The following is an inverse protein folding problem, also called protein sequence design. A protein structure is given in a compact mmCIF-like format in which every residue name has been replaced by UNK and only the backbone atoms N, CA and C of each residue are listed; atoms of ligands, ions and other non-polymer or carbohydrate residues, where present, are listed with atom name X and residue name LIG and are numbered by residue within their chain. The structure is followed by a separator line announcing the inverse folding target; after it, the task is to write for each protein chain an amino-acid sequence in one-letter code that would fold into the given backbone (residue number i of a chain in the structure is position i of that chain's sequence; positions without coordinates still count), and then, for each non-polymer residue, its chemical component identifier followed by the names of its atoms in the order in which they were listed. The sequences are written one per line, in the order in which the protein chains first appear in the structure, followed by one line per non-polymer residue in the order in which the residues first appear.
data_IF_701188522999
#
_entry.id   IF_701188522999
#
_cell.length_a   1.000
_cell.length_b   1.000
_cell.length_c   1.000
_cell.angle_alpha   90.00
_cell.angle_beta   90.00
_cell.angle_gamma   90.00
#
_symmetry.space_group_name_H-M   'P 1'
#
loop_
_entity.id
_entity.type
_entity.pdbx_description
1 polymer ?
#
# COMPACT_ATOMS: atom_id res chain seq x y z
N UNK A 1 -30.62 28.18 16.50
CA UNK A 1 -29.66 26.78 16.51
C UNK A 1 -30.55 25.58 15.71
N UNK A 2 -29.90 25.24 14.55
CA UNK A 2 -30.35 24.65 13.63
C UNK A 2 -30.08 22.98 14.53
N UNK A 3 -31.20 21.72 14.83
CA UNK A 3 -31.15 20.71 15.76
C UNK A 3 -29.79 19.93 15.18
N UNK A 4 -29.11 18.73 16.21
CA UNK A 4 -28.33 18.59 15.67
C UNK A 4 -28.64 16.96 14.37
N UNK A 5 -28.18 17.18 12.97
CA UNK A 5 -28.18 16.59 12.16
C UNK A 5 -27.96 15.10 12.18
N UNK A 6 -29.54 14.02 12.20
CA UNK A 6 -29.19 13.03 12.26
C UNK A 6 -28.72 12.09 11.42
N UNK A 7 -26.94 11.09 11.13
CA UNK A 7 -26.62 10.46 10.04
C UNK A 7 -27.15 9.03 10.07
N UNK A 8 -27.30 8.59 9.21
CA UNK A 8 -27.98 7.52 8.78
C UNK A 8 -27.33 6.72 7.26
N UNK A 9 -27.72 5.55 7.31
CA UNK A 9 -27.40 5.02 6.15
C UNK A 9 -28.51 5.09 5.01
N UNK A 10 -28.21 5.58 3.95
CA UNK A 10 -29.33 6.20 2.95
C UNK A 10 -30.35 4.23 2.48
N UNK A 11 -31.34 4.61 1.98
CA UNK A 11 -31.93 3.29 1.82
C UNK A 11 -33.32 4.01 0.32
N UNK A 12 -33.57 3.15 -0.31
CA UNK A 12 -34.65 3.43 -1.51
C UNK A 12 -35.41 4.57 -1.40
N UNK A 13 -35.74 4.93 -0.30
CA UNK A 13 -36.88 6.12 -0.35
C UNK A 13 -36.00 7.42 -0.19
N UNK A 14 -34.88 7.79 -0.17
CA UNK A 14 -34.11 8.75 0.21
C UNK A 14 -33.50 9.28 -1.44
N UNK A 15 -34.10 8.17 -2.76
CA UNK A 15 -33.43 8.69 -3.48
C UNK A 15 -33.71 9.88 -4.17
N UNK A 16 -35.15 10.05 -4.25
CA UNK A 16 -35.72 11.61 -4.46
C UNK A 16 -34.91 12.63 -4.00
N UNK A 17 -34.80 13.14 -2.72
CA UNK A 17 -33.71 13.82 -2.05
C UNK A 17 -32.70 14.19 -2.44
N UNK A 18 -32.09 13.05 -2.61
CA UNK A 18 -30.75 12.63 -3.10
C UNK A 18 -30.97 13.52 -4.20
N UNK A 19 -31.44 12.94 -5.12
CA UNK A 19 -31.49 13.66 -6.41
C UNK A 19 -31.67 15.12 -6.63
N UNK A 20 -32.74 15.52 -5.84
CA UNK A 20 -32.54 16.65 -5.61
C UNK A 20 -31.14 18.03 -4.98
N UNK A 21 -30.87 16.80 -4.26
CA UNK A 21 -29.57 17.62 -3.32
C UNK A 21 -28.40 17.45 -4.63
N UNK A 22 -28.37 16.43 -5.29
CA UNK A 22 -27.09 16.22 -5.78
C UNK A 22 -26.78 17.67 -6.64
N UNK A 23 -28.67 17.67 -7.73
CA UNK A 23 -28.40 18.60 -8.68
C UNK A 23 -28.50 20.16 -8.11
N UNK A 24 -28.34 20.73 -7.27
CA UNK A 24 -28.73 21.94 -6.03
C UNK A 24 -26.95 21.70 -6.04
N UNK A 25 -26.07 20.77 -5.76
CA UNK A 25 -24.60 20.62 -5.45
C UNK A 25 -23.70 21.14 -6.66
N UNK A 26 -24.21 20.19 -7.43
CA UNK A 26 -23.11 20.07 -8.43
C UNK A 26 -23.63 20.67 -9.96
N UNK A 27 -22.96 21.33 -11.13
CA UNK A 27 -23.17 21.75 -12.05
C UNK A 27 -22.73 20.38 -13.54
N UNK A 28 -22.09 19.65 -13.31
CA UNK A 28 -21.35 18.69 -13.83
C UNK A 28 -20.98 17.81 -12.97
N UNK A 29 -20.63 16.33 -13.37
CA UNK A 29 -20.28 15.12 -12.74
C UNK A 29 -21.61 14.58 -11.78
N UNK A 30 -22.54 14.70 -12.44
CA UNK A 30 -23.95 14.32 -11.82
C UNK A 30 -23.88 12.46 -11.36
N UNK A 31 -24.02 12.03 -10.18
CA UNK A 31 -24.89 11.09 -10.08
C UNK A 31 -26.21 11.14 -10.07
N UNK A 32 -26.58 9.76 -11.43
CA UNK A 32 -28.11 9.32 -11.77
C UNK A 32 -28.41 9.06 -10.97
N UNK A 33 -29.36 8.60 -10.78
CA UNK A 33 -31.11 8.19 -9.94
C UNK A 33 -30.52 6.57 -10.19
N UNK A 34 -30.39 5.94 -10.99
CA UNK A 34 -29.73 4.75 -11.46
C UNK A 34 -28.43 4.43 -10.74
N UNK A 35 -27.90 5.18 -10.79
CA UNK A 35 -26.84 5.11 -9.87
C UNK A 35 -26.53 5.21 -8.20
N UNK A 36 -27.59 5.83 -8.24
CA UNK A 36 -27.93 5.79 -6.59
C UNK A 36 -28.21 4.96 -5.72
N UNK A 37 -29.21 4.00 -6.93
CA UNK A 37 -30.26 3.15 -6.23
C UNK A 37 -29.15 1.88 -6.55
N UNK A 38 -28.23 1.62 -7.48
CA UNK A 38 -27.39 0.51 -7.37
C UNK A 38 -26.86 0.73 -6.53
N UNK A 39 -25.99 1.57 -5.97
CA UNK A 39 -25.13 1.50 -5.28
C UNK A 39 -25.86 1.56 -3.91
N UNK A 40 -27.26 1.62 -3.03
CA UNK A 40 -27.64 1.34 -2.29
C UNK A 40 -28.23 -0.06 -2.02
N UNK A 41 -28.81 -0.53 -3.17
CA UNK A 41 -29.37 -2.18 -3.76
C UNK A 41 -27.94 -3.01 -3.67
N UNK A 42 -27.03 -3.04 -4.67
CA UNK A 42 -26.03 -3.83 -5.10
C UNK A 42 -24.73 -3.39 -5.18
N UNK A 43 -24.21 -2.03 -4.76
CA UNK A 43 -22.98 -1.57 -5.05
C UNK A 43 -21.88 -2.16 -3.58
N UNK A 44 -21.05 -2.50 -3.34
CA UNK A 44 -19.79 -2.28 -2.57
C UNK A 44 -19.39 -1.37 -1.87
N UNK A 45 -20.64 -0.41 -1.47
CA UNK A 45 -20.37 1.18 -1.14
C UNK A 45 -21.43 1.72 0.29
N UNK A 46 -20.28 2.47 0.70
CA UNK A 46 -21.13 3.32 2.10
C UNK A 46 -21.85 4.03 1.71
N UNK A 47 -23.19 4.37 1.68
CA UNK A 47 -23.65 6.00 1.42
C UNK A 47 -24.30 6.51 2.50
N UNK A 48 -23.80 7.32 3.04
CA UNK A 48 -24.41 7.92 4.52
C UNK A 48 -25.18 9.54 4.09
N UNK A 49 -26.55 9.81 4.89
CA UNK A 49 -26.83 10.84 4.70
C UNK A 49 -27.20 11.25 5.53
N UNK A 50 -26.87 12.71 6.07
CA UNK A 50 -27.67 14.00 6.79
C UNK A 50 -28.52 14.55 6.70
N UNK A 51 -30.04 14.19 8.03
CA UNK A 51 -31.13 14.63 8.28
C UNK A 51 -31.40 16.06 8.75
N UNK A 52 -31.49 16.92 8.83
CA UNK A 52 -32.02 18.49 9.70
C UNK A 52 -33.65 18.53 9.55
N UNK A 53 -34.24 18.69 10.80
CA UNK A 53 -35.95 18.80 10.67
C UNK A 53 -36.13 17.53 9.49
N UNK A 54 -36.24 16.43 9.47
CA UNK A 54 -36.84 15.33 8.33
C UNK A 54 -36.32 16.04 7.20
N UNK A 55 -35.77 17.30 6.63
CA UNK A 55 -34.95 17.34 5.59
C UNK A 55 -33.64 16.49 5.04
N UNK A 56 -33.50 16.15 4.10
CA UNK A 56 -32.24 15.52 3.52
C UNK A 56 -30.78 16.67 3.69
N UNK A 57 -30.02 16.98 4.10
CA UNK A 57 -29.62 18.20 3.51
C UNK A 57 -27.85 17.73 3.27
N UNK A 58 -27.10 16.98 3.30
CA UNK A 58 -25.92 16.54 2.94
C UNK A 58 -25.83 14.70 2.41
N UNK A 59 -25.18 14.36 1.79
CA UNK A 59 -24.73 12.72 1.89
C UNK A 59 -22.68 13.12 1.64
N UNK A 60 -22.40 11.38 1.83
CA UNK A 60 -21.17 11.27 1.69
C UNK A 60 -21.21 9.52 1.13
N UNK A 61 -20.51 9.62 -0.05
CA UNK A 61 -20.73 8.03 -0.57
C UNK A 61 -19.45 7.68 -0.26
N UNK A 62 -18.81 6.94 -0.58
CA UNK A 62 -18.13 5.76 -0.23
C UNK A 62 -17.68 4.73 -1.91
N UNK A 63 -16.58 4.50 -2.26
CA UNK A 63 -17.18 3.39 -3.06
C UNK A 63 -15.68 2.11 -2.96
N UNK A 64 -16.24 1.09 -2.44
CA UNK A 64 -15.23 -0.07 -1.70
C UNK A 64 -14.54 -0.57 -3.09
N UNK A 65 -12.97 -0.92 -3.35
CA UNK A 65 -12.59 -2.14 -4.40
C UNK A 65 -11.80 -2.81 -3.50
N UNK A 66 -12.80 -3.89 -4.27
CA UNK A 66 -12.80 -5.67 -3.99
C UNK A 66 -11.33 -5.99 -3.55
N UNK A 67 -10.99 -6.46 -2.71
CA UNK A 67 -9.33 -7.00 -2.36
C UNK A 67 -8.77 -5.83 -2.36
N UNK A 68 -8.94 -4.65 -1.57
CA UNK A 68 -7.82 -3.52 -1.61
C UNK A 68 -8.43 -3.07 0.21
N UNK A 69 -7.57 -2.96 0.83
CA UNK A 69 -7.86 -1.85 2.25
C UNK A 69 -7.63 -0.30 1.87
N UNK A 70 -7.88 -0.13 0.33
CA UNK A 70 -8.39 1.31 0.01
C UNK A 70 -9.53 1.63 -0.01
N UNK A 71 -10.04 2.50 0.71
CA UNK A 71 -11.59 3.43 -0.01
C UNK A 71 -11.49 4.74 -0.66
N UNK A 72 -12.46 4.55 -1.54
CA UNK A 72 -12.34 5.78 -2.15
C UNK A 72 -13.44 6.78 -2.25
N UNK A 73 -13.57 8.42 -1.45
CA UNK A 73 -14.38 9.10 -0.90
C UNK A 73 -15.30 9.99 -2.41
N UNK A 74 -16.05 8.97 -3.24
CA UNK A 74 -16.71 9.59 -4.42
C UNK A 74 -17.73 10.64 -4.60
N UNK A 75 -17.97 10.87 -3.48
CA UNK A 75 -18.85 12.04 -3.80
C UNK A 75 -19.21 12.70 -2.21
N UNK A 76 -19.44 14.08 -2.07
CA UNK A 76 -19.36 14.47 -0.84
C UNK A 76 -20.38 15.74 -1.14
N UNK A 77 -21.26 15.87 -0.39
CA UNK A 77 -22.11 16.90 -0.46
C UNK A 77 -23.55 17.32 0.13
N UNK A 78 -23.75 19.30 0.50
CA UNK A 78 -24.06 19.83 1.48
C UNK A 78 -24.85 20.65 0.65
N UNK A 79 -26.16 20.98 1.20
CA UNK A 79 -26.80 21.72 0.60
C UNK A 79 -26.27 23.26 1.47
N UNK A 80 -26.83 24.17 -0.05
CA UNK A 80 -25.82 25.71 0.58
C UNK A 80 -26.29 26.17 1.81
N UNK A 81 -27.64 26.14 2.45
CA UNK A 81 -28.47 26.19 3.21
C UNK A 81 -27.97 26.00 4.52
N UNK A 82 -27.06 25.09 4.83
CA UNK A 82 -26.82 23.87 5.64
C UNK A 82 -25.17 23.82 6.06
N UNK A 83 -24.43 24.39 4.67
CA UNK A 83 -23.08 24.82 4.70
C UNK A 83 -22.50 25.93 5.80
N UNK A 84 -21.37 25.22 6.54
CA UNK A 84 -20.17 25.87 7.74
C UNK A 84 -21.04 25.41 8.78
N UNK A 85 -22.05 24.79 9.12
CA UNK A 85 -22.58 23.73 10.15
C UNK A 85 -22.14 22.92 10.63
N UNK A 86 -20.70 22.33 10.25
CA UNK A 86 -20.01 20.62 10.64
C UNK A 86 -20.90 19.85 9.75
N UNK A 87 -21.39 19.47 9.25
CA UNK A 87 -22.72 18.62 8.44
C UNK A 87 -21.21 17.55 7.91
N UNK A 88 -20.36 18.55 6.79
CA UNK A 88 -19.73 17.94 6.14
C UNK A 88 -18.50 16.99 6.87
N UNK A 89 -18.04 17.77 7.96
CA UNK A 89 -16.74 16.66 9.07
C UNK A 89 -17.49 15.87 9.43
N UNK A 90 -19.22 15.94 10.09
CA UNK A 90 -20.11 14.80 10.70
C UNK A 90 -19.55 13.63 10.05
N UNK A 91 -20.47 13.92 8.46
CA UNK A 91 -20.52 12.85 7.55
C UNK A 91 -19.32 12.06 7.22
N UNK A 92 -18.05 13.08 7.17
CA UNK A 92 -16.79 12.00 6.63
C UNK A 92 -16.01 11.65 8.00
N UNK A 93 -16.47 11.85 8.95
CA UNK A 93 -15.74 11.38 10.19
C UNK A 93 -16.55 9.99 10.38
N UNK A 94 -17.78 10.12 10.21
CA UNK A 94 -18.85 8.70 10.43
C UNK A 94 -18.51 7.83 9.50
N UNK A 95 -18.14 7.96 8.52
CA UNK A 95 -17.64 7.38 7.01
C UNK A 95 -16.35 6.77 7.31
N UNK A 96 -15.20 7.63 7.93
CA UNK A 96 -14.29 7.67 8.31
C UNK A 96 -14.18 5.82 9.23
N UNK A 97 -15.14 6.10 10.22
CA UNK A 97 -15.39 5.08 11.20
C UNK A 97 -16.06 3.73 10.52
N UNK A 98 -16.78 3.89 9.98
CA UNK A 98 -17.62 2.95 9.16
C UNK A 98 -16.33 2.38 8.02
N UNK A 99 -15.69 3.02 7.16
CA UNK A 99 -14.82 2.61 6.85
C UNK A 99 -13.73 1.77 7.15
N UNK A 100 -13.34 1.98 8.44
CA UNK A 100 -12.20 1.26 9.16
C UNK A 100 -12.79 0.15 9.58
N UNK A 101 -14.25 0.23 10.16
CA UNK A 101 -15.10 -1.25 10.79
C UNK A 101 -15.27 -2.25 8.94
N UNK A 102 -15.34 -1.74 7.83
CA UNK A 102 -14.77 -1.94 7.30
C UNK A 102 -13.50 -2.98 6.53
N UNK A 103 -12.77 -2.43 7.10
CA UNK A 103 -11.68 -3.07 6.71
C UNK A 103 -10.28 -2.32 6.15
N UNK A 104 -11.11 -1.11 5.83
CA UNK A 104 -10.75 0.04 5.16
C UNK A 104 -8.78 0.68 5.64
N UNK A 105 -8.20 1.00 5.45
CA UNK A 105 -6.84 1.00 6.03
C UNK A 105 -6.44 2.69 5.34
N UNK A 106 -6.98 2.80 4.24
CA UNK A 106 -7.03 4.63 3.61
C UNK A 106 -8.66 5.25 2.93
N UNK A 107 -8.02 6.12 3.34
CA UNK A 107 -9.26 6.98 2.39
C UNK A 107 -8.40 7.74 1.50
N UNK A 108 -8.84 7.71 -0.20
CA UNK A 108 -8.58 9.03 -1.26
C UNK A 108 -9.84 9.68 -1.72
N UNK A 109 -9.58 10.71 -1.95
CA UNK A 109 -10.53 10.98 -2.44
C UNK A 109 -9.50 12.17 -4.26
N UNK A 110 -10.81 12.89 -4.88
CA UNK A 110 -10.30 13.61 -5.76
C UNK A 110 -11.26 14.89 -5.80
N UNK A 111 -10.15 16.22 -6.04
CA UNK A 111 -11.22 17.75 -5.41
C UNK A 111 -10.37 19.13 -6.68
N UNK A 112 -11.20 19.23 -6.88
CA UNK A 112 -11.31 20.70 -7.76
C UNK A 112 -9.92 21.64 -7.27
N UNK A 113 -8.70 21.69 -8.11
CA UNK A 113 -7.63 23.13 -7.07
C UNK A 113 -8.48 24.40 -6.50
N UNK A 114 -9.83 24.71 -7.48
CA UNK A 114 -10.51 25.63 -7.20
C UNK A 114 -11.46 25.94 -5.83
N UNK A 115 -12.18 24.69 -5.77
CA UNK A 115 -12.72 24.05 -4.65
C UNK A 115 -11.62 24.32 -3.38
N UNK A 116 -11.54 25.55 -2.72
CA UNK A 116 -10.99 26.36 -1.89
C UNK A 116 -11.27 25.44 -0.37
N UNK A 117 -12.69 25.56 -0.06
CA UNK A 117 -13.65 25.22 0.35
C UNK A 117 -13.34 23.60 1.11
N UNK A 118 -13.52 22.99 0.25
CA UNK A 118 -13.40 21.09 0.19
C UNK A 118 -11.95 20.85 0.43
N UNK A 119 -11.14 21.58 0.20
CA UNK A 119 -9.62 21.42 0.34
C UNK A 119 -8.89 21.49 2.10
N UNK A 120 -9.76 22.66 2.49
CA UNK A 120 -9.84 23.24 3.74
C UNK A 120 -10.55 22.43 4.49
N UNK A 121 -10.86 21.92 4.28
CA UNK A 121 -12.67 20.46 5.26
C UNK A 121 -11.34 19.08 5.14
N UNK A 122 -10.80 18.63 3.88
CA UNK A 122 -9.97 17.18 3.70
C UNK A 122 -8.89 17.78 4.54
N UNK A 123 -7.96 19.03 4.37
CA UNK A 123 -6.67 19.34 5.08
C UNK A 123 -7.25 19.21 6.53
N UNK A 124 -8.39 19.95 7.07
CA UNK A 124 -8.62 19.54 8.63
C UNK A 124 -8.62 18.08 8.74
N UNK A 125 -9.41 17.51 8.39
CA UNK A 125 -9.39 16.23 8.76
C UNK A 125 -8.44 15.43 8.72
N UNK A 126 -7.11 15.56 7.77
CA UNK A 126 -5.39 15.37 8.04
C UNK A 126 -5.70 14.17 6.82
N UNK A 127 -6.38 14.49 5.24
CA UNK A 127 -6.07 14.48 4.30
C UNK A 127 -4.45 15.41 3.42
N UNK A 128 -3.87 14.30 3.49
CA UNK A 128 -2.76 15.28 2.67
C UNK A 128 -2.60 15.18 1.03
N UNK A 129 -2.79 16.64 0.30
CA UNK A 129 -2.53 16.24 -0.90
C UNK A 129 -1.43 15.02 -1.59
N UNK A 130 -1.12 14.79 -2.72
CA UNK A 130 -0.10 13.22 -3.00
C UNK A 130 0.10 13.72 -4.74
N UNK A 131 -1.15 13.60 -5.04
CA UNK A 131 -1.43 13.47 -7.37
C UNK A 131 -2.08 14.77 -7.68
N UNK A 132 -1.92 15.26 -8.72
CA UNK A 132 -2.91 15.85 -9.70
C UNK A 132 -3.39 15.31 -10.88
N UNK A 133 -4.31 14.87 -10.95
CA UNK A 133 -4.74 13.95 -12.43
C UNK A 133 -5.02 14.99 -13.35
N UNK A 134 -4.41 14.76 -14.30
CA UNK A 134 -4.99 16.03 -15.21
C UNK A 134 -6.06 15.72 -16.12
N UNK A 135 -7.02 16.39 -16.53
CA UNK A 135 -7.96 16.07 -17.28
C UNK A 135 -8.98 15.34 -16.58
N UNK A 136 -9.53 15.49 -15.69
CA UNK A 136 -10.32 14.42 -14.78
C UNK A 136 -11.46 14.43 -15.12
N UNK A 137 -11.90 15.93 -14.91
CA UNK A 137 -13.72 16.40 -14.57
C UNK A 137 -13.94 16.19 -16.13
N UNK A 138 -15.44 16.41 -16.15
CA UNK A 138 -16.29 16.25 -17.45
C UNK A 138 -15.75 17.63 -18.39
N UNK A 139 -15.47 18.86 -17.51
CA UNK A 139 -15.04 19.92 -18.12
C UNK A 139 -13.38 20.07 -18.49
N UNK A 140 -12.49 19.29 -18.70
CA UNK A 140 -11.45 18.77 -18.51
C UNK A 140 -10.52 19.51 -17.51
N UNK A 141 -10.93 19.78 -16.34
CA UNK A 141 -10.15 20.48 -15.28
C UNK A 141 -8.98 19.57 -14.49
N UNK A 142 -8.60 19.75 -14.30
CA UNK A 142 -7.82 18.83 -13.11
C UNK A 142 -7.98 18.46 -11.67
N UNK A 143 -7.88 17.54 -10.97
CA UNK A 143 -7.89 17.31 -9.99
C UNK A 143 -6.94 16.71 -8.71
N UNK A 144 -7.10 17.78 -7.70
CA UNK A 144 -5.61 17.41 -6.51
C UNK A 144 -6.05 15.92 -6.19
N UNK A 145 -5.17 15.08 -6.18
CA UNK A 145 -5.85 13.68 -5.15
C UNK A 145 -5.62 14.03 -3.94
N UNK A 146 -5.94 13.89 -3.10
CA UNK A 146 -5.59 13.33 -1.26
C UNK A 146 -5.82 12.31 -1.01
N UNK A 147 -5.21 11.78 0.51
CA UNK A 147 -5.78 10.59 1.24
C UNK A 147 -4.86 10.70 2.45
N UNK A 148 -5.48 10.18 3.15
CA UNK A 148 -6.12 9.99 4.89
C UNK A 148 -5.64 8.05 4.93
N UNK A 149 -4.58 8.39 6.10
CA UNK A 149 -4.15 6.46 6.94
C UNK A 149 -5.42 6.69 8.13
N UNK A 150 -6.86 5.83 7.93
CA UNK A 150 -7.63 5.63 9.26
C UNK A 150 -7.06 5.09 10.34
N UNK A 151 -5.91 3.92 10.34
CA UNK A 151 -5.66 3.85 11.57
C UNK A 151 -4.34 4.64 11.76
N UNK A 152 -4.13 4.70 13.53
CA UNK A 152 -2.97 4.93 13.93
C UNK A 152 -2.02 4.36 13.63
N UNK A 153 -0.44 4.70 13.34
CA UNK A 153 0.53 4.14 13.19
C UNK A 153 0.84 3.31 14.99
N UNK A 154 1.32 2.09 14.64
CA UNK A 154 0.99 0.92 15.46
C UNK A 154 1.52 2.28 16.90
N UNK A 155 1.14 1.80 17.75
CA UNK A 155 1.93 2.18 19.23
C UNK A 155 3.16 1.80 19.48
N UNK A 156 3.70 0.47 19.47
CA UNK A 156 4.77 0.02 19.14
C UNK A 156 5.46 0.22 17.82
N UNK A 157 5.72 1.58 17.20
CA UNK A 157 6.74 1.23 16.26
C UNK A 157 8.09 0.69 16.80
N UNK A 158 8.49 0.01 15.89
CA UNK A 158 10.20 -0.52 15.64
C UNK A 158 10.84 0.80 15.31
N UNK A 159 12.01 0.94 14.75
CA UNK A 159 12.88 2.30 14.73
C UNK A 159 12.12 2.76 13.67
N UNK A 160 12.24 4.19 13.85
CA UNK A 160 11.92 5.31 12.49
C UNK A 160 12.43 4.99 11.08
N UNK A 161 12.18 3.40 10.75
CA UNK A 161 12.83 2.97 9.16
C UNK A 161 12.82 4.15 8.18
N UNK A 162 13.87 4.08 7.92
CA UNK A 162 13.95 5.50 6.50
C UNK A 162 13.80 5.05 5.30
N UNK A 163 12.90 5.72 4.97
CA UNK A 163 12.44 5.21 3.53
C UNK A 163 13.43 5.86 2.32
N UNK A 164 13.80 4.40 1.58
CA UNK A 164 14.23 4.74 0.38
C UNK A 164 14.20 3.96 -0.94
N UNK A 165 13.24 5.50 -1.94
CA UNK A 165 13.10 5.00 -3.22
C UNK A 165 14.12 4.15 -3.96
N UNK A 166 13.81 3.34 -4.78
CA UNK A 166 14.78 2.57 -5.59
C UNK A 166 15.26 3.54 -6.92
N UNK A 167 16.25 3.20 -7.36
CA UNK A 167 16.95 4.20 -8.30
C UNK A 167 16.36 3.52 -9.68
N UNK A 168 16.35 2.12 -9.63
CA UNK A 168 15.98 1.13 -10.80
C UNK A 168 14.69 0.45 -11.01
N UNK A 169 14.47 0.16 -11.71
CA UNK A 169 13.47 -1.19 -12.03
C UNK A 169 13.59 -2.17 -11.74
N UNK A 170 15.17 -2.71 -11.12
CA UNK A 170 15.44 -4.05 -10.83
C UNK A 170 15.97 -3.79 -9.30
N UNK A 171 16.10 -3.00 -8.66
CA UNK A 171 16.65 -2.71 -7.14
C UNK A 171 16.38 -2.76 -5.97
N UNK A 172 14.65 -3.35 -6.51
CA UNK A 172 13.68 -2.83 -4.69
C UNK A 172 14.64 -4.14 -3.64
N UNK A 173 14.40 -5.25 -3.96
CA UNK A 173 15.59 -6.17 -2.98
C UNK A 173 16.83 -5.21 -2.08
N UNK A 174 17.52 -4.79 -3.22
CA UNK A 174 18.89 -3.58 -2.24
C UNK A 174 18.55 -2.57 -1.51
N UNK A 175 17.28 -1.64 -2.42
CA UNK A 175 16.66 -1.00 -1.65
C UNK A 175 16.12 -1.16 -0.04
N UNK A 176 15.34 -2.47 -0.13
CA UNK A 176 14.75 -3.04 1.06
C UNK A 176 15.77 -3.07 2.16
N UNK A 177 17.10 -3.57 1.46
CA UNK A 177 18.10 -3.82 2.69
C UNK A 177 18.89 -2.85 2.99
N UNK A 178 18.98 -1.88 2.42
CA UNK A 178 19.58 -0.53 2.56
C UNK A 178 18.35 0.14 3.76
N UNK A 179 17.37 0.47 3.40
CA UNK A 179 16.54 0.79 4.55
C UNK A 179 16.42 -0.06 5.79
N UNK A 180 16.47 -1.09 5.66
CA UNK A 180 16.77 -1.69 7.06
C UNK A 180 18.03 -1.72 7.61
N UNK A 181 19.41 -1.29 6.94
CA UNK A 181 20.69 -1.03 7.12
C UNK A 181 20.65 0.46 8.10
N UNK A 182 19.77 0.99 7.69
CA UNK A 182 19.93 2.54 7.85
C UNK A 182 19.25 2.33 9.38
N UNK A 183 18.10 1.72 9.65
CA UNK A 183 17.60 1.87 10.94
C UNK A 183 18.56 1.05 11.88
N UNK A 184 19.38 0.55 11.37
CA UNK A 184 20.42 -0.33 12.59
C UNK A 184 21.75 0.76 12.78
N UNK A 185 22.52 1.27 11.95
CA UNK A 185 23.36 2.34 11.37
C UNK A 185 22.83 3.87 10.85
N UNK A 186 22.47 4.83 11.82
CA UNK A 186 22.05 5.67 11.37
C UNK A 186 22.80 6.65 10.62
N UNK A 187 24.38 6.06 10.58
CA UNK A 187 25.13 7.31 10.46
C UNK A 187 25.48 6.44 8.80
N UNK A 188 24.66 5.54 8.43
CA UNK A 188 24.88 4.53 6.75
C UNK A 188 24.24 5.97 6.16
N UNK A 189 24.99 6.24 4.96
CA UNK A 189 24.71 7.11 3.72
C UNK A 189 24.08 6.09 2.80
N UNK A 190 22.78 6.75 1.97
CA UNK A 190 22.00 6.11 1.43
C UNK A 190 22.24 6.73 0.40
N UNK A 191 22.53 6.01 -0.64
CA UNK A 191 22.81 6.21 -2.12
C UNK A 191 23.20 5.14 -3.23
N UNK A 192 22.60 5.71 -4.46
CA UNK A 192 22.52 4.72 -5.70
C UNK A 192 23.75 3.63 -5.98
N UNK A 193 24.83 4.40 -5.27
CA UNK A 193 26.51 3.56 -5.64
C UNK A 193 25.94 1.98 -4.76
N UNK A 194 25.56 2.50 -3.75
CA UNK A 194 25.43 1.46 -2.85
C UNK A 194 24.09 0.49 -3.00
N UNK A 195 23.25 1.02 -3.61
CA UNK A 195 22.09 0.48 -4.23
C UNK A 195 22.44 -0.32 -5.25
N UNK A 196 23.24 -0.12 -6.45
CA UNK A 196 24.00 -0.75 -7.20
C UNK A 196 25.12 -1.83 -6.70
N UNK A 197 25.76 -1.53 -6.13
CA UNK A 197 26.52 -2.63 -5.04
C UNK A 197 26.23 -3.86 -4.69
N UNK A 198 24.99 -3.63 -3.66
CA UNK A 198 23.81 -4.50 -3.47
C UNK A 198 23.72 -5.56 -4.26
N UNK A 199 22.96 -4.92 -5.47
CA UNK A 199 22.33 -5.48 -6.50
C UNK A 199 23.50 -6.19 -7.15
N UNK A 200 24.74 -6.11 -7.38
CA UNK A 200 25.88 -6.71 -8.30
C UNK A 200 26.09 -7.65 -7.53
N UNK A 201 26.06 -7.87 -5.67
CA UNK A 201 26.24 -8.72 -5.04
C UNK A 201 24.90 -10.09 -4.73
N UNK A 202 24.23 -9.51 -5.19
CA UNK A 202 22.62 -10.09 -5.09
C UNK A 202 21.77 -10.34 -6.42
N UNK A 203 22.28 -10.64 -7.06
CA UNK A 203 21.35 -10.87 -8.43
C UNK A 203 21.39 -12.22 -8.85
N UNK A 204 20.04 -12.11 -9.83
CA UNK A 204 20.15 -13.34 -10.69
C UNK A 204 20.85 -13.31 -12.31
N UNK A 205 21.48 -12.40 -12.44
CA UNK A 205 21.47 -11.67 -13.90
C UNK A 205 20.55 -11.94 -14.68
N UNK A 206 19.68 -12.92 -15.02
CA UNK A 206 18.63 -12.51 -15.68
C UNK A 206 17.36 -13.17 -15.14
N UNK A 207 15.94 -13.03 -15.98
CA UNK A 207 14.88 -12.84 -15.30
C UNK A 207 13.84 -13.23 -16.52
N UNK A 208 12.76 -13.29 -16.18
CA UNK A 208 11.48 -14.03 -17.37
C UNK A 208 11.70 -12.74 -18.29
N UNK A 209 12.24 -11.72 -18.44
CA UNK A 209 12.42 -10.69 -19.46
C UNK A 209 13.49 -9.46 -18.73
N UNK A 210 14.37 -8.73 -19.29
CA UNK A 210 15.08 -7.59 -18.74
C UNK A 210 16.11 -8.38 -17.70
N UNK A 211 16.93 -7.16 -17.48
CA UNK A 211 17.74 -7.58 -16.20
C UNK A 211 17.48 -8.24 -15.05
N UNK A 212 18.27 -8.92 -14.01
CA UNK A 212 18.11 -10.01 -12.67
C UNK A 212 17.93 -9.29 -11.94
N UNK A 213 16.70 -9.32 -11.10
CA UNK A 213 16.46 -8.61 -9.96
C UNK A 213 17.17 -9.75 -8.52
N UNK A 214 16.66 -9.61 -7.40
CA UNK A 214 18.21 -10.02 -6.51
C UNK A 214 17.20 -10.96 -6.05
N UNK A 215 17.80 -12.56 -5.47
CA UNK A 215 17.49 -13.52 -5.22
C UNK A 215 17.57 -13.70 -3.16
N UNK A 216 16.40 -14.30 -3.17
CA UNK A 216 16.73 -14.66 -1.52
C UNK A 216 18.01 -14.90 -1.09
N UNK A 217 19.02 -16.16 -1.86
CA UNK A 217 20.16 -16.45 -1.34
C UNK A 217 21.16 -14.71 -1.56
N UNK A 218 21.23 -14.37 -2.64
CA UNK A 218 21.82 -13.21 -2.65
C UNK A 218 21.89 -12.22 -1.18
N UNK A 219 20.69 -11.49 -1.61
CA UNK A 219 20.09 -10.62 -0.20
C UNK A 219 20.63 -11.15 0.66
N UNK A 220 20.46 -12.37 1.33
CA UNK A 220 20.76 -12.46 2.64
C UNK A 220 22.39 -12.61 2.92
N UNK A 221 23.02 -13.63 1.70
CA UNK A 221 24.78 -12.89 1.52
C UNK A 221 25.01 -11.62 1.67
N UNK A 222 24.12 -10.49 0.86
CA UNK A 222 24.84 -9.38 0.86
C UNK A 222 24.25 -8.60 2.60
N UNK A 223 23.98 -8.63 3.02
CA UNK A 223 23.09 -8.69 4.26
C UNK A 223 24.31 -8.75 5.17
N UNK A 224 24.92 -10.58 5.59
CA UNK A 224 25.59 -11.07 6.24
C UNK A 224 27.08 -10.40 5.75
N UNK A 225 27.82 -10.08 5.07
CA UNK A 225 29.09 -9.33 4.24
C UNK A 225 28.80 -8.07 4.71
N UNK A 226 28.00 -7.56 5.69
CA UNK A 226 27.68 -6.44 6.02
C UNK A 226 27.32 -6.70 7.63
N UNK A 227 27.75 -7.82 8.11
CA UNK A 227 27.82 -8.08 9.85
C UNK A 227 26.52 -7.94 10.20
N UNK A 228 25.52 -8.24 9.25
CA UNK A 228 23.98 -7.96 9.63
C UNK A 228 23.93 -9.65 10.74
N UNK A 229 22.78 -10.10 11.38
CA UNK A 229 22.63 -11.37 11.60
C UNK A 229 21.53 -11.64 10.95
N UNK A 230 21.59 -12.57 10.35
CA UNK A 230 20.91 -13.25 9.05
C UNK A 230 19.90 -14.17 9.17
N UNK A 231 18.54 -14.79 8.86
CA UNK A 231 18.13 -15.60 8.47
C UNK A 231 17.51 -15.95 7.38
N UNK A 232 17.77 -16.61 6.42
CA UNK A 232 17.34 -16.93 5.34
C UNK A 232 15.93 -18.21 5.07
N UNK A 233 15.05 -17.81 4.76
CA UNK A 233 13.58 -18.53 4.75
C UNK A 233 13.04 -18.57 3.70
N UNK A 234 12.80 -19.65 3.33
CA UNK A 234 12.52 -20.03 1.46
C UNK A 234 11.51 -21.64 1.75
N UNK A 235 10.30 -21.84 0.98
CA UNK A 235 9.17 -22.67 1.11
C UNK A 235 9.92 -23.89 0.05
N UNK A 236 11.12 -23.56 -0.80
CA UNK A 236 11.16 -24.21 -1.56
C UNK A 236 12.83 -24.38 -1.56
N UNK A 237 13.80 -25.57 -2.25
CA UNK A 237 14.97 -25.31 -2.86
C UNK A 237 15.23 -25.18 -4.06
N UNK A 238 13.99 -25.47 -4.94
CA UNK A 238 14.18 -24.90 -6.28
C UNK A 238 14.72 -23.57 -6.48
N UNK A 239 15.03 -23.40 -8.21
CA UNK A 239 15.84 -22.14 -8.59
C UNK A 239 14.73 -21.18 -8.68
N UNK A 240 14.49 -20.21 -8.14
CA UNK A 240 13.19 -19.18 -8.36
C UNK A 240 12.99 -18.54 -9.56
N UNK A 241 11.93 -18.93 -9.81
CA UNK A 241 11.62 -18.43 -11.16
C UNK A 241 12.09 -18.68 -12.84
N UNK A 242 13.00 -20.25 -12.81
CA UNK A 242 13.98 -20.40 -14.11
C UNK A 242 12.77 -20.85 -15.02
N UNK A 243 11.60 -21.91 -14.69
CA UNK A 243 10.80 -21.70 -15.67
C UNK A 243 9.84 -20.99 -16.36
N UNK A 244 9.87 -19.56 -16.20
CA UNK A 244 9.83 -18.59 -16.54
C UNK A 244 10.91 -17.84 -17.97
N UNK A 245 12.23 -17.90 -17.75
CA UNK A 245 13.53 -18.06 -18.69
C UNK A 245 13.38 -18.82 -20.14
N UNK A 246 13.22 -18.42 -21.18
CA UNK A 246 13.07 -19.00 -22.46
C UNK A 246 14.45 -20.11 -22.78
N UNK A 247 15.60 -19.05 -23.08
CA UNK A 247 16.45 -19.40 -23.36
C UNK A 247 17.62 -20.35 -22.37
N UNK A 248 18.19 -21.57 -22.48
CA UNK A 248 19.11 -22.21 -21.73
C UNK A 248 19.91 -21.64 -21.54
N UNK A 249 20.67 -21.01 -22.43
CA UNK A 249 21.94 -20.67 -21.94
C UNK A 249 21.98 -19.75 -20.84
N UNK A 250 20.45 -18.51 -20.89
CA UNK A 250 20.26 -17.62 -19.69
C UNK A 250 20.04 -18.76 -18.41
N UNK A 251 19.39 -19.92 -18.64
CA UNK A 251 18.93 -20.88 -17.90
C UNK A 251 20.48 -21.22 -16.70
N UNK A 252 21.24 -22.04 -18.22
CA UNK A 252 22.56 -21.87 -17.50
C UNK A 252 23.26 -21.25 -16.22
N UNK A 253 23.03 -19.79 -16.78
CA UNK A 253 23.60 -19.12 -16.29
C UNK A 253 23.42 -18.74 -14.62
N UNK A 254 22.06 -18.81 -14.75
CA UNK A 254 21.28 -18.46 -13.38
C UNK A 254 21.30 -19.86 -12.56
N UNK A 255 21.26 -21.12 -12.72
CA UNK A 255 21.71 -22.08 -12.18
C UNK A 255 22.85 -21.80 -11.71
N UNK A 256 23.80 -21.48 -12.68
CA UNK A 256 25.24 -21.38 -11.69
C UNK A 256 25.54 -20.81 -10.79
N UNK A 257 24.85 -19.46 -11.10
CA UNK A 257 24.72 -18.35 -10.07
C UNK A 257 24.35 -18.48 -8.83
N UNK A 258 22.99 -19.46 -8.76
CA UNK A 258 22.17 -19.87 -7.60
C UNK A 258 23.08 -21.21 -7.10
N UNK A 259 23.95 -22.04 -7.38
CA UNK A 259 24.78 -22.66 -7.16
C UNK A 259 25.60 -22.18 -6.16
N UNK A 260 26.59 -21.04 -6.66
CA UNK A 260 27.28 -20.49 -6.24
C UNK A 260 27.15 -19.80 -4.84
N UNK A 261 25.89 -19.11 -4.55
CA UNK A 261 25.23 -18.51 -3.85
C UNK A 261 25.05 -19.44 -2.51
N UNK A 262 24.48 -20.57 -3.30
CA UNK A 262 24.00 -22.02 -2.12
C UNK A 262 25.38 -22.11 -1.50
N UNK A 263 26.30 -22.72 -1.83
CA UNK A 263 27.68 -23.14 -1.76
C UNK A 263 28.24 -22.06 -0.68
N UNK A 264 27.99 -20.65 -0.75
CA UNK A 264 28.69 -19.40 -0.04
C UNK A 264 27.40 -19.22 1.43
N UNK A 265 26.11 -19.61 1.32
CA UNK A 265 25.57 -19.48 2.08
C UNK A 265 25.45 -20.70 3.19
N UNK A 266 26.05 -21.79 2.79
CA UNK A 266 26.97 -23.14 3.42
C UNK A 266 28.11 -22.73 4.07
N UNK A 267 28.57 -22.52 3.81
CA UNK A 267 29.69 -21.61 4.43
C UNK A 267 29.87 -20.39 5.39
N UNK A 268 28.42 -20.21 5.00
CA UNK A 268 28.57 -18.35 6.02
C UNK A 268 27.64 -18.87 7.49
N UNK A 269 27.36 -17.72 8.56
CA UNK A 269 26.37 -18.15 9.76
C UNK A 269 25.39 -18.03 9.28
N UNK A 270 24.61 -17.70 8.19
CA UNK A 270 23.29 -17.45 8.18
C UNK A 270 22.75 -18.70 8.53
N UNK A 271 21.90 -18.26 9.25
CA UNK A 271 20.26 -19.16 9.57
C UNK A 271 19.50 -20.04 8.38
N UNK A 272 19.49 -21.12 8.27
CA UNK A 272 18.63 -21.36 6.68
C UNK A 272 17.47 -22.47 7.33
N UNK A 273 16.08 -21.63 6.95
CA UNK A 273 14.93 -22.08 7.65
C UNK A 273 13.96 -22.70 6.45
N UNK A 274 13.53 -23.87 6.42
CA UNK A 274 12.94 -24.21 5.25
C UNK A 274 11.00 -24.19 6.15
N UNK A 275 10.52 -22.92 5.41
CA UNK A 275 9.26 -22.95 6.06
C UNK A 275 8.57 -21.80 4.92
N UNK A 276 6.99 -21.96 5.42
CA UNK A 276 6.20 -21.15 4.03
C UNK A 276 6.25 -19.60 5.52
N UNK A 277 5.91 -18.94 4.52
CA UNK A 277 6.28 -17.08 5.10
C UNK A 277 4.94 -16.75 5.02
N UNK A 278 4.37 -16.09 6.69
CA UNK A 278 2.91 -15.96 6.65
C UNK A 278 3.11 -14.74 7.55
N UNK A 279 2.08 -13.77 7.68
CA UNK A 279 1.96 -12.42 9.01
C UNK A 279 2.32 -13.42 10.24
N UNK A 280 1.88 -14.39 10.49
CA UNK A 280 2.34 -15.32 12.27
C UNK A 280 3.58 -15.42 12.47
N UNK A 281 4.69 -16.05 11.40
CA UNK A 281 5.87 -16.11 11.22
C UNK A 281 6.88 -15.19 11.48
N UNK A 282 5.85 -14.07 10.68
CA UNK A 282 7.27 -12.60 10.43
C UNK A 282 6.51 -11.96 11.76
N UNK A 283 5.49 -12.23 12.44
CA UNK A 283 5.19 -11.22 13.84
C UNK A 283 6.69 -12.07 15.00
N UNK A 284 6.47 -13.46 15.11
CA UNK A 284 7.54 -13.70 15.70
C UNK A 284 9.22 -13.46 15.09
N UNK A 285 9.40 -13.45 14.25
CA UNK A 285 10.62 -12.64 13.90
C UNK A 285 10.95 -11.28 13.80
N UNK A 286 9.95 -10.46 13.72
CA UNK A 286 10.16 -8.92 14.64
C UNK A 286 9.94 -9.03 15.74
N UNK A 287 9.80 -9.83 16.60
CA UNK A 287 9.70 -9.63 18.12
C UNK A 287 10.75 -8.65 18.47
N UNK A 288 12.09 -8.75 18.57
CA UNK A 288 13.52 -8.66 19.10
C UNK A 288 14.07 -7.07 18.16
N UNK A 289 12.79 -6.37 16.95
CA UNK A 289 13.49 -5.41 16.36
C UNK A 289 14.08 -6.10 15.21
N UNK A 290 14.15 -7.03 14.79
CA UNK A 290 14.57 -7.30 13.15
C UNK A 290 13.56 -6.84 12.40
N UNK A 291 13.72 -7.03 11.05
CA UNK A 291 13.36 -6.29 10.01
C UNK A 291 12.97 -7.82 9.03
N UNK A 292 12.40 -7.58 7.82
CA UNK A 292 11.84 -8.62 6.86
C UNK A 292 11.57 -8.04 5.80
N UNK A 293 12.67 -8.69 5.09
CA UNK A 293 12.62 -8.36 3.52
C UNK A 293 11.69 -9.84 3.24
N UNK A 294 10.92 -9.00 2.96
CA UNK A 294 9.77 -10.19 1.68
C UNK A 294 9.21 -10.06 0.61
N UNK A 295 9.54 -11.48 -0.16
CA UNK A 295 8.70 -11.71 -1.53
C UNK A 295 7.48 -11.66 -1.62
N UNK A 296 6.84 -11.09 -2.69
CA UNK A 296 5.66 -10.52 -2.78
C UNK A 296 5.60 -10.40 -4.30
N UNK A 297 4.01 -10.86 -4.58
CA UNK A 297 3.45 -10.16 -5.84
C UNK A 297 2.97 -9.05 -6.02
N UNK A 298 3.70 -7.91 -6.77
CA UNK A 298 3.21 -7.08 -7.05
C UNK A 298 1.68 -6.48 -7.54
N UNK A 299 0.81 -7.76 -8.27
CA UNK A 299 -0.03 -7.35 -8.73
C UNK A 299 -1.33 -7.09 -8.19
N UNK A 300 -1.57 -6.80 -6.74
CA UNK A 300 -2.22 -6.41 -6.09
C UNK A 300 -1.73 -5.25 -5.52
N UNK A 301 -0.89 -4.53 -5.62
CA UNK A 301 -0.69 -2.94 -5.44
C UNK A 301 -0.52 -2.15 -6.57
N UNK A 302 -0.07 -2.48 -7.75
CA UNK A 302 0.21 -1.84 -9.00
C UNK A 302 -0.41 -2.72 -10.24
N UNK A 303 -0.73 -3.81 -10.15
CA UNK A 303 -1.07 -4.59 -11.35
C UNK A 303 -0.38 -4.95 -12.14
N UNK A 304 0.68 -4.99 -11.75
CA UNK A 304 2.04 -5.86 -12.51
C UNK A 304 2.42 -7.36 -11.98
N UNK A 305 2.38 -8.24 -12.49
CA UNK A 305 2.63 -9.33 -12.55
C UNK A 305 4.43 -10.05 -12.22
N UNK A 306 4.99 -9.09 -11.22
CA UNK A 306 6.52 -8.78 -11.41
C UNK A 306 6.35 -9.69 -10.02
N UNK A 307 7.74 -10.37 -9.31
CA UNK A 307 8.37 -10.42 -8.51
C UNK A 307 9.03 -9.17 -7.73
N UNK A 308 8.72 -8.89 -6.66
CA UNK A 308 8.68 -7.81 -5.36
C UNK A 308 9.13 -7.63 -4.39
N UNK A 309 10.27 -7.19 -4.03
CA UNK A 309 10.39 -7.21 -2.62
C UNK A 309 10.41 -6.15 -2.01
N UNK A 310 9.28 -6.24 -0.62
CA UNK A 310 8.76 -5.12 0.62
C UNK A 310 9.63 -5.53 1.60
N UNK A 311 9.98 -3.71 2.58
CA UNK A 311 10.44 -4.60 4.05
C UNK A 311 9.65 -4.48 4.65
N UNK A 312 8.82 -5.58 5.61
CA UNK A 312 8.25 -5.76 6.48
C UNK A 312 8.79 -5.02 8.44
N UNK A 313 8.56 -4.13 8.86
CA UNK A 313 8.59 -3.27 9.58
C UNK A 313 7.95 -3.31 10.54
N UNK A 314 6.61 -4.12 10.69
CA UNK A 314 5.94 -4.13 12.27
C UNK A 314 4.76 -5.31 11.70
N UNK A 315 4.57 -5.89 12.93
CA UNK A 315 2.70 -6.65 12.62
C UNK A 315 2.31 -6.52 13.53
N UNK A 316 1.27 -6.14 13.76
CA UNK A 316 -0.08 -5.71 14.99
C UNK A 316 -0.75 -6.65 14.98
N UNK A 317 -1.84 -7.03 15.46
CA UNK A 317 -2.94 -8.19 16.10
C UNK A 317 -3.66 -7.54 14.81
N UNK A 318 -3.51 -6.93 14.36
CA UNK A 318 -4.74 -6.32 12.59
C UNK A 318 -3.97 -6.07 11.42
N UNK A 319 -2.90 -5.97 11.15
CA UNK A 319 -2.21 -5.10 10.21
C UNK A 319 -0.53 -5.67 10.58
N UNK A 320 -0.20 -5.76 8.83
CA UNK A 320 1.11 -5.95 8.47
C UNK A 320 1.57 -4.47 8.13
N UNK A 321 2.55 -3.95 8.50
CA UNK A 321 3.56 -2.17 8.22
C UNK A 321 4.33 -3.14 7.17
N UNK A 322 4.73 -2.29 5.98
CA UNK A 322 5.82 -2.22 4.90
C UNK A 322 5.88 -1.02 4.53
N UNK A 323 7.32 -1.46 4.07
CA UNK A 323 8.13 0.00 3.18
C UNK A 323 8.14 -0.81 2.03
N UNK A 324 7.72 -0.14 1.23
CA UNK A 324 7.82 -0.10 -0.45
C UNK A 324 8.74 0.45 -1.16
N UNK A 325 9.87 0.18 -2.04
CA UNK A 325 11.07 0.67 -2.48
C UNK A 325 10.40 1.41 -3.85
N UNK A 326 9.65 0.95 -4.21
CA UNK A 326 9.03 1.52 -5.51
C UNK A 326 8.14 2.45 -5.35
N UNK A 327 8.77 3.11 -5.57
CA UNK A 327 8.07 4.76 -5.25
C UNK A 327 7.87 5.05 -6.85
N UNK A 328 6.96 5.07 -7.37
CA UNK A 328 6.74 5.79 -8.98
C UNK A 328 6.60 7.38 -9.08
N UNK A 329 7.70 7.65 -9.20
CA UNK A 329 7.98 8.86 -9.33
C UNK A 329 7.62 9.47 -10.77
N UNK A 330 7.14 9.23 -11.71
CA UNK A 330 5.99 9.78 -13.00
C UNK A 330 4.22 9.85 -12.29
N UNK A 331 3.84 8.82 -11.02
CA UNK A 331 2.88 8.53 -10.56
C UNK A 331 2.14 9.52 -9.22
N UNK A 332 3.17 10.39 -8.87
CA UNK A 332 3.30 11.13 -7.95
C UNK A 332 2.72 10.81 -6.70
N UNK A 333 3.81 9.41 -6.35
CA UNK A 333 3.48 8.68 -4.83
C UNK A 333 4.59 9.82 -3.72
N UNK A 334 4.39 10.21 -3.11
CA UNK A 334 4.53 10.72 -1.69
C UNK A 334 5.74 9.75 -1.18
N UNK A 335 6.52 10.10 -0.29
CA UNK A 335 7.32 9.38 0.31
C UNK A 335 6.10 8.68 1.33
N UNK A 336 5.11 9.42 1.78
CA UNK A 336 4.45 8.94 2.56
C UNK A 336 3.28 8.07 2.64
N UNK A 337 3.40 7.91 1.19
CA UNK A 337 2.39 6.51 0.82
C UNK A 337 3.15 5.56 0.72
N UNK A 338 4.77 5.40 0.33
CA UNK A 338 5.55 4.36 0.32
C UNK A 338 6.08 3.60 1.53
N UNK A 339 5.98 4.76 2.56
CA UNK A 339 6.40 4.83 4.38
C UNK A 339 4.94 3.85 4.73
N UNK A 340 5.29 2.72 5.67
CA UNK A 340 4.45 2.29 6.56
C UNK A 340 3.41 1.60 6.42
N UNK A 341 3.34 1.12 5.16
CA UNK A 341 2.19 0.84 4.56
C UNK A 341 1.21 -0.39 5.16
N UNK A 342 -0.15 -0.02 5.82
CA UNK A 342 -0.87 -1.10 6.43
C UNK A 342 -1.70 -1.83 5.84
N UNK A 343 -1.35 -3.29 5.78
CA UNK A 343 -2.31 -4.42 4.87
C UNK A 343 -3.11 -5.13 5.94
N UNK A 344 -4.02 -5.34 5.64
CA UNK A 344 -4.83 -6.79 6.74
C UNK A 344 -3.74 -7.87 6.71
N UNK A 345 -3.86 -8.93 7.39
CA UNK A 345 -3.18 -10.10 7.54
C UNK A 345 -3.46 -11.06 6.44
N UNK A 346 -4.57 -10.84 6.17
CA UNK A 346 -5.33 -11.87 4.78
C UNK A 346 -4.99 -11.53 3.96
N UNK A 347 -5.04 -9.97 3.51
CA UNK A 347 -4.33 -9.19 1.96
C UNK A 347 -2.93 -9.27 1.99
N UNK A 348 -2.37 -9.72 3.18
CA UNK A 348 -0.56 -9.83 3.15
C UNK A 348 -0.51 -11.07 3.01
N UNK A 349 -0.88 -12.12 3.69
CA UNK A 349 -0.93 -13.63 2.71
C UNK A 349 -1.21 -13.94 1.89
N UNK A 350 -1.68 -13.13 0.78
CA UNK A 350 -2.39 -13.54 -0.26
C UNK A 350 -1.52 -13.17 -1.16
N UNK A 351 -0.83 -11.88 -0.88
CA UNK A 351 0.51 -11.22 -1.44
C UNK A 351 1.84 -11.75 -1.58
N UNK A 352 2.20 -12.31 -0.21
CA UNK A 352 3.26 -13.14 0.26
C UNK A 352 3.33 -14.36 -1.42
N UNK A 353 4.91 -14.32 -1.90
CA UNK A 353 5.35 -14.79 -2.48
C UNK A 353 4.98 -14.88 -4.32
N UNK A 354 5.21 -15.35 -5.18
CA UNK A 354 5.35 -15.66 -6.62
C UNK A 354 5.87 -16.82 -7.41
N UNK A 355 4.30 -16.51 -8.79
CA UNK A 355 4.60 -18.18 -9.29
C UNK A 355 3.59 -18.79 -9.07
N UNK A 356 3.75 -20.22 -9.73
CA UNK A 356 3.02 -21.62 -9.76
C UNK A 356 3.71 -22.75 -9.85
N UNK A 357 4.39 -23.15 -8.87
CA UNK A 357 3.93 -23.57 -7.05
C UNK A 357 4.25 -22.21 -6.86
N UNK A 358 3.60 -21.78 -5.41
CA UNK A 358 3.94 -20.35 -4.82
C UNK A 358 5.18 -20.72 -4.34
N UNK A 359 6.28 -19.93 -4.54
CA UNK A 359 7.54 -19.99 -4.32
C UNK A 359 7.36 -18.53 -3.25
N UNK A 360 7.42 -18.50 -1.92
CA UNK A 360 7.55 -17.99 -0.76
C UNK A 360 9.44 -17.77 -0.17
N UNK A 361 9.63 -16.20 0.31
CA UNK A 361 10.75 -16.20 0.83
C UNK A 361 10.54 -14.93 1.55
N UNK A 362 11.89 -14.95 2.63
CA UNK A 362 11.89 -14.01 3.63
C UNK A 362 13.80 -13.81 3.61
N UNK A 363 14.16 -12.57 3.80
CA UNK A 363 15.24 -12.17 4.65
C UNK A 363 15.17 -11.65 5.86
N UNK A 364 14.85 -12.23 7.38
CA UNK A 364 15.45 -11.85 8.59
C UNK A 364 16.49 -11.14 9.09
N UNK A 365 16.62 -9.91 9.00
CA UNK A 365 18.03 -9.14 9.68
C UNK A 365 18.16 -8.69 10.71
N UNK A 366 18.92 -8.54 11.76
CA UNK A 366 18.57 -7.68 12.66
C UNK A 366 20.02 -7.28 13.69
N UNK A 367 20.01 -6.40 14.02
CA UNK A 367 21.63 -6.11 14.95
C UNK A 367 21.91 -7.07 15.55
N UNK A 368 23.06 -7.56 15.00
CA UNK A 368 24.03 -8.18 16.44
C UNK A 368 24.01 -8.07 17.78
#
# INVERSE_FOLDING_TARGET
MHAEPLLREANIKDIDALIQLENACFDSDKISRRSFKWMIEKGHTLLLVAFVDDTLVGYVLLLYSQGTSLGRVYSLAVEQAFRKAGIAVMLMLEAQKQALEDGRSFLRLEVRPDNIGAIKLYEKLGYNPFDIVNDFYEDHADAIRMMKVLHHLPETTHPEVAHYSQTTDFTCGPSCLMMAMKSFDHQLTLSRELELQIWREATTIFMTSGHGGCSPQGLALAANRRGLKTTLVNNSADIPFINGVRSDEKKAVIECVHQDFVQQINASSIVQQSANVDSAFLQGALADGGLALVLISSYRLNQSKSPHWILVVSVSDTFVYFHDPDVDWDDNKSITDSGYIPVTHKEFNRMIGYGKPRYQAAVIISNT
#
